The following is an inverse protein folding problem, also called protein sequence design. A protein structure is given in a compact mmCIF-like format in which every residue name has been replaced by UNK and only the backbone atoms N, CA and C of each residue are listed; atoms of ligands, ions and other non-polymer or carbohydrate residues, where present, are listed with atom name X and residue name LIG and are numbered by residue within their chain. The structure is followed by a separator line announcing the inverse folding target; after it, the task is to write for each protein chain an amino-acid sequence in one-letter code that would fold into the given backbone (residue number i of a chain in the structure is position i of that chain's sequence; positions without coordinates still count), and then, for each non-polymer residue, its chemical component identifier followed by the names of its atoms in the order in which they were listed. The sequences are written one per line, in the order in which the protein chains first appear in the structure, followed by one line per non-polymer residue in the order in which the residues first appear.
data_IF_403253835669
#
_entry.id   IF_403253835669
#
_cell.length_a   1.000
_cell.length_b   1.000
_cell.length_c   1.000
_cell.angle_alpha   90.00
_cell.angle_beta   90.00
_cell.angle_gamma   90.00
#
_symmetry.space_group_name_H-M   'P 1'
#
loop_
_entity.id
_entity.type
_entity.pdbx_description
1 polymer ?
#
# COMPACT_ATOMS: atom_id res chain seq x y z
N UNK A 1 -22.63 15.22 -9.01
CA UNK A 1 -22.76 15.03 -7.90
C UNK A 1 -21.59 13.98 -7.74
N UNK A 2 -21.08 13.49 -6.34
CA UNK A 2 -19.86 12.15 -6.62
C UNK A 2 -20.94 11.20 -6.43
N UNK A 3 -20.08 10.07 -6.96
CA UNK A 3 -21.16 8.59 -6.94
C UNK A 3 -19.85 8.00 -5.90
N UNK A 4 -20.04 7.67 -4.85
CA UNK A 4 -18.97 6.60 -3.73
C UNK A 4 -19.77 5.37 -3.59
N UNK A 5 -19.04 4.40 -3.62
CA UNK A 5 -18.93 3.38 -3.67
C UNK A 5 -18.40 2.46 -2.05
N UNK A 6 -18.73 1.42 -1.58
CA UNK A 6 -17.76 0.62 -0.85
C UNK A 6 -17.28 -0.18 -1.48
N UNK A 7 -16.20 -1.00 -1.03
CA UNK A 7 -15.24 -1.69 -1.53
C UNK A 7 -14.34 -2.74 -0.34
N UNK A 8 -14.27 -3.94 -1.08
CA UNK A 8 -13.48 -5.05 -0.21
C UNK A 8 -11.60 -4.92 -0.16
N UNK A 9 -11.79 -4.25 0.85
CA UNK A 9 -10.44 -4.00 1.10
C UNK A 9 -9.87 -5.29 1.00
N UNK A 10 -8.44 -4.68 0.84
CA UNK A 10 -7.41 -5.93 1.42
C UNK A 10 -6.36 -5.17 1.53
N UNK A 11 -6.57 -5.78 3.26
CA UNK A 11 -5.56 -5.24 4.36
C UNK A 11 -4.70 -6.05 4.94
N UNK A 12 -3.69 -5.70 5.61
CA UNK A 12 -2.55 -6.57 6.71
C UNK A 12 -3.36 -7.93 7.29
N UNK A 13 -2.54 -8.77 7.16
CA UNK A 13 -3.62 -9.75 8.87
C UNK A 13 -3.31 -8.82 10.28
N UNK A 14 -3.41 -8.54 11.26
CA UNK A 14 -3.53 -8.29 12.53
C UNK A 14 -2.38 -8.41 13.01
N UNK A 15 -2.19 -9.83 12.93
CA UNK A 15 -0.56 -10.38 13.93
C UNK A 15 0.52 -9.64 12.59
N UNK A 16 0.12 -9.53 11.50
CA UNK A 16 1.51 -9.01 10.43
C UNK A 16 1.54 -7.26 10.33
N UNK A 17 0.76 -6.98 10.86
CA UNK A 17 0.58 -5.06 10.45
C UNK A 17 1.43 -4.24 10.89
N UNK A 18 2.27 -4.35 12.09
CA UNK A 18 3.26 -3.77 12.75
C UNK A 18 4.67 -4.16 11.75
N UNK A 19 4.62 -5.15 11.06
CA UNK A 19 5.86 -5.52 10.17
C UNK A 19 5.63 -5.32 8.86
N UNK A 20 4.04 -4.99 8.50
CA UNK A 20 3.67 -4.54 6.64
C UNK A 20 3.93 -3.17 7.08
N UNK A 21 3.18 -2.30 8.00
CA UNK A 21 3.18 -1.31 7.92
C UNK A 21 4.39 -0.19 7.19
N UNK A 22 4.22 0.66 6.55
CA UNK A 22 5.15 1.69 6.09
C UNK A 22 5.19 3.03 6.15
N UNK A 23 6.13 4.08 6.02
CA UNK A 23 5.49 5.29 5.97
C UNK A 23 5.26 5.34 4.35
N UNK A 24 5.36 6.40 3.78
CA UNK A 24 4.53 7.07 2.37
C UNK A 24 5.65 6.51 1.99
N UNK A 25 5.78 6.15 0.59
CA UNK A 25 6.54 5.54 -0.47
C UNK A 25 7.89 6.96 -0.87
N UNK A 26 7.07 8.18 -0.62
CA UNK A 26 8.16 9.39 -1.04
C UNK A 26 8.22 10.07 0.42
N UNK A 27 9.03 9.24 1.31
CA UNK A 27 9.48 9.79 2.41
C UNK A 27 10.81 9.23 2.40
N UNK A 28 11.54 8.34 1.48
CA UNK A 28 12.75 7.49 0.81
C UNK A 28 13.18 8.15 -0.07
N UNK A 29 14.25 8.56 -0.56
CA UNK A 29 15.13 8.22 -1.48
C UNK A 29 15.23 7.13 -2.15
N UNK A 30 15.59 6.31 -3.00
CA UNK A 30 15.76 5.01 -3.53
C UNK A 30 16.73 4.19 -2.58
N UNK A 31 17.74 4.70 -2.44
CA UNK A 31 18.69 4.11 -1.50
C UNK A 31 18.53 3.53 -0.43
N UNK A 32 17.91 4.79 0.24
CA UNK A 32 17.24 4.80 1.97
C UNK A 32 15.84 3.63 1.67
N UNK A 33 15.21 3.49 0.54
CA UNK A 33 14.37 2.48 0.67
C UNK A 33 14.69 0.87 0.32
N UNK A 34 15.64 0.72 -0.44
CA UNK A 34 16.45 -0.10 -0.34
C UNK A 34 17.15 -0.83 1.30
N UNK A 35 17.64 -0.14 1.97
CA UNK A 35 18.19 -0.27 3.30
C UNK A 35 16.81 -0.74 4.37
N UNK A 36 15.72 -0.16 3.85
CA UNK A 36 14.24 -0.43 4.74
C UNK A 36 14.09 -1.64 4.30
N UNK A 37 14.08 -2.00 3.40
CA UNK A 37 13.89 -3.29 2.07
C UNK A 37 14.58 -4.36 3.22
N UNK A 38 15.82 -4.34 3.15
CA UNK A 38 16.27 -5.35 3.62
C UNK A 38 16.50 -5.67 5.14
N UNK A 39 16.09 -4.49 5.79
CA UNK A 39 15.87 -4.50 7.64
C UNK A 39 14.79 -5.32 7.45
N UNK A 40 13.97 -4.96 6.52
CA UNK A 40 12.49 -5.78 7.06
C UNK A 40 11.67 -6.00 5.43
N UNK A 41 11.97 -6.99 4.74
CA UNK A 41 11.57 -7.67 3.89
C UNK A 41 10.05 -7.88 3.86
N UNK A 42 9.49 -7.65 4.91
CA UNK A 42 8.31 -7.74 4.99
C UNK A 42 6.75 -6.37 4.68
N UNK A 43 7.91 -5.32 4.78
CA UNK A 43 7.47 -3.90 4.58
C UNK A 43 6.65 -4.00 3.51
N UNK A 44 5.25 -3.15 3.48
CA UNK A 44 4.95 -2.44 2.04
C UNK A 44 6.07 -2.25 1.69
N UNK A 45 6.67 -1.25 1.88
CA UNK A 45 7.21 -0.55 0.93
C UNK A 45 8.27 -1.59 -0.08
N UNK A 46 8.37 -2.40 0.22
CA UNK A 46 8.86 -3.64 -1.08
C UNK A 46 8.12 -3.45 -2.05
N UNK A 47 6.43 -3.36 -2.15
CA UNK A 47 5.51 -3.41 -3.22
C UNK A 47 5.37 -2.15 -3.81
N UNK A 48 5.35 -0.88 -2.71
CA UNK A 48 5.44 0.17 -2.73
C UNK A 48 6.49 0.88 -3.82
N UNK A 49 7.78 0.63 -3.26
CA UNK A 49 9.02 0.89 -4.03
C UNK A 49 9.34 -0.32 -4.64
N UNK A 50 8.96 -1.37 -5.79
CA UNK A 50 9.10 -2.21 -5.84
C UNK A 50 10.83 -2.41 -6.98
N UNK A 51 10.95 -1.43 -7.17
CA UNK A 51 12.16 -0.64 -7.67
C UNK A 51 13.11 -1.17 -7.22
N UNK A 52 13.29 -1.43 -5.27
CA UNK A 52 14.25 -2.09 -4.56
C UNK A 52 14.45 -3.41 -4.47
N UNK A 53 13.82 -4.42 -5.51
CA UNK A 53 14.06 -6.05 -5.58
C UNK A 53 15.32 -6.24 -6.80
N UNK A 54 15.57 -4.55 -7.73
CA UNK A 54 16.12 -4.78 -9.15
C UNK A 54 18.14 -3.66 -8.43
N UNK A 55 18.87 -4.06 -9.62
CA UNK A 55 20.03 -3.40 -9.02
C UNK A 55 19.36 -1.63 -9.61
N UNK A 56 20.46 -0.81 -9.20
CA UNK A 56 20.35 1.07 -9.71
C UNK A 56 20.10 1.27 -11.04
N UNK A 57 20.78 0.42 -11.68
CA UNK A 57 20.52 0.57 -12.83
C UNK A 57 18.98 0.34 -13.88
N UNK A 58 18.26 -0.30 -13.14
CA UNK A 58 17.00 -0.57 -13.89
C UNK A 58 16.24 0.57 -13.19
N UNK A 59 15.28 0.81 -14.31
CA UNK A 59 14.61 2.31 -14.48
C UNK A 59 13.29 2.16 -13.57
N UNK A 60 13.27 3.18 -12.52
CA UNK A 60 11.86 3.06 -11.80
C UNK A 60 10.72 2.75 -12.60
N UNK A 61 10.73 3.13 -13.65
CA UNK A 61 9.17 2.74 -14.74
C UNK A 61 9.50 1.49 -15.48
N UNK A 62 10.52 0.94 -15.08
CA UNK A 62 10.61 -0.50 -16.42
C UNK A 62 9.57 -1.06 -16.11
N UNK A 63 9.07 -2.16 -17.08
CA UNK A 63 7.27 -2.84 -16.86
C UNK A 63 7.31 -3.92 -15.83
N UNK A 64 8.85 -4.85 -15.97
CA UNK A 64 9.42 -5.76 -14.87
C UNK A 64 9.17 -4.96 -13.63
N UNK A 65 9.52 -3.82 -13.15
CA UNK A 65 9.37 -3.42 -11.75
C UNK A 65 7.64 -4.01 -11.24
N UNK A 66 6.98 -2.77 -12.51
CA UNK A 66 5.72 -3.20 -12.40
C UNK A 66 4.81 -4.55 -11.99
N UNK A 67 5.25 -5.50 -12.45
CA UNK A 67 5.31 -6.61 -12.66
C UNK A 67 5.53 -7.41 -11.14
N UNK A 68 6.55 -7.01 -10.81
CA UNK A 68 7.20 -7.18 -9.68
C UNK A 68 5.93 -6.84 -8.21
N UNK A 69 5.57 -6.00 -8.17
CA UNK A 69 5.11 -5.17 -7.57
C UNK A 69 3.69 -5.67 -7.24
N UNK A 70 3.19 -6.55 -8.79
CA UNK A 70 2.13 -7.36 -8.55
C UNK A 70 2.11 -8.75 -7.93
N UNK A 71 3.32 -9.47 -8.70
CA UNK A 71 3.87 -10.59 -8.19
C UNK A 71 4.01 -10.67 -6.52
N UNK A 72 4.55 -9.63 -5.90
CA UNK A 72 5.00 -9.22 -4.36
C UNK A 72 3.70 -9.38 -3.49
N UNK A 73 2.43 -8.45 -4.03
CA UNK A 73 0.90 -8.42 -3.25
C UNK A 73 0.84 -9.82 -3.51
N UNK A 74 0.41 -10.34 -4.78
CA UNK A 74 -0.54 -11.21 -4.83
C UNK A 74 0.35 -12.50 -4.04
N UNK A 75 1.49 -13.13 -3.56
CA UNK A 75 2.27 -13.92 -3.11
C UNK A 75 2.10 -13.27 -1.50
N UNK A 76 1.61 -11.87 -1.31
CA UNK A 76 0.96 -11.31 0.41
C UNK A 76 0.06 -12.18 1.06
N UNK A 77 -0.96 -11.98 -0.68
CA UNK A 77 -2.68 -12.57 -0.92
C UNK A 77 -2.46 -14.08 -0.47
N UNK A 78 -1.82 -14.66 -1.20
CA UNK A 78 -1.43 -16.44 -0.95
C UNK A 78 -1.17 -16.66 0.09
N UNK A 79 -0.27 -16.13 0.89
CA UNK A 79 0.05 -16.48 2.22
C UNK A 79 -0.62 -16.34 3.31
N UNK A 80 -1.73 -15.47 2.79
CA UNK A 80 -2.40 -14.75 4.37
C UNK A 80 -2.16 -13.56 5.22
N UNK A 81 -0.72 -12.93 4.50
CA UNK A 81 -0.28 -12.01 5.03
C UNK A 81 -1.37 -10.61 4.88
N UNK A 82 -1.81 -10.98 4.20
CA UNK A 82 -2.79 -9.54 3.55
C UNK A 82 -4.55 -10.93 3.32
N UNK A 83 -5.21 -9.83 4.12
CA UNK A 83 -6.29 -10.58 3.84
C UNK A 83 -7.55 -9.04 3.29
N UNK A 84 -8.34 -10.09 2.39
CA UNK A 84 -9.45 -9.56 1.92
C UNK A 84 -10.66 -9.66 2.47
N UNK A 85 -11.08 -8.82 2.54
CA UNK A 85 -12.62 -8.46 3.35
C UNK A 85 -13.64 -9.15 2.72
N UNK A 86 -14.76 -10.09 3.29
CA UNK A 86 -15.63 -11.40 2.49
C UNK A 86 -16.71 -9.86 1.66
N UNK A 87 -16.98 -8.54 2.48
CA UNK A 87 -18.18 -8.03 2.18
C UNK A 87 -17.81 -6.57 1.61
N UNK A 88 -17.90 -5.83 0.87
CA UNK A 88 -17.71 -4.33 0.81
C UNK A 88 -18.22 -3.40 1.78
N UNK A 89 -17.42 -2.53 1.97
CA UNK A 89 -17.53 -1.82 2.99
C UNK A 89 -16.95 -0.75 3.23
N UNK A 90 -17.59 0.60 3.42
CA UNK A 90 -17.03 1.52 3.94
C UNK A 90 -16.10 1.82 4.99
N UNK A 91 -14.93 2.38 5.06
CA UNK A 91 -13.60 2.16 6.49
C UNK A 91 -13.56 3.37 6.55
N UNK A 92 -13.14 3.45 7.90
CA UNK A 92 -12.65 4.88 8.53
C UNK A 92 -11.46 5.10 8.87
N UNK A 93 -10.62 5.92 8.99
CA UNK A 93 -9.30 6.06 9.24
C UNK A 93 -9.27 6.89 10.37
N UNK A 94 -8.31 7.00 11.21
CA UNK A 94 -7.94 7.72 12.59
C UNK A 94 -6.57 8.40 12.52
N UNK A 95 -6.08 9.06 12.24
CA UNK A 95 -4.83 10.04 12.12
C UNK A 95 -4.65 11.01 13.71
N UNK A 96 -4.03 10.26 14.43
CA UNK A 96 -3.43 11.21 15.44
C UNK A 96 -2.41 11.94 15.61
N UNK A 97 -2.03 13.01 15.82
CA UNK A 97 -0.64 13.86 16.28
C UNK A 97 -1.00 14.95 17.30
N UNK A 98 0.10 15.17 17.75
CA UNK A 98 0.02 16.64 18.87
C UNK A 98 -1.47 16.22 20.18
N UNK A 99 -1.72 15.17 20.02
CA UNK A 99 -3.31 14.45 21.18
C UNK A 99 -4.22 14.62 20.25
N UNK A 100 -4.36 15.39 18.74
CA UNK A 100 -5.64 15.43 17.96
C UNK A 100 -5.62 14.24 17.06
N UNK A 101 -7.03 13.69 17.49
CA UNK A 101 -7.27 12.74 16.33
C UNK A 101 -8.17 13.25 14.96
N UNK A 102 -8.03 13.04 13.99
CA UNK A 102 -8.92 13.35 12.77
C UNK A 102 -9.24 11.77 12.36
N UNK A 103 -10.82 11.96 12.15
CA UNK A 103 -11.50 10.66 11.28
C UNK A 103 -11.75 11.47 9.97
N UNK A 104 -11.73 10.02 9.30
CA UNK A 104 -12.37 10.35 7.34
C UNK A 104 -12.39 8.92 6.78
N UNK A 105 -13.14 9.53 5.93
CA UNK A 105 -13.87 7.88 5.44
C UNK A 105 -12.85 7.51 3.90
N UNK A 106 -12.87 6.04 3.99
CA UNK A 106 -12.28 5.88 2.76
C UNK A 106 -13.16 4.79 2.10
N UNK A 107 -13.26 5.70 1.11
CA UNK A 107 -14.21 4.73 -0.39
C UNK A 107 -13.98 4.80 -1.75
N UNK A 108 -14.26 4.17 -2.34
CA UNK A 108 -14.23 4.48 -3.97
C UNK A 108 -15.26 5.38 -4.37
N UNK A 109 -14.44 6.18 -5.30
CA UNK A 109 -15.38 7.52 -6.05
C UNK A 109 -15.20 7.25 -7.44
N UNK A 110 -16.45 7.40 -8.35
CA UNK A 110 -16.24 7.45 -9.82
C UNK A 110 -15.53 8.31 -10.27
N UNK A 111 -14.22 8.11 -11.14
CA UNK A 111 -13.00 8.99 -12.08
C UNK A 111 -14.02 9.57 -12.89
N UNK A 112 -15.62 9.51 -13.18
CA UNK A 112 -15.98 10.12 -14.16
C UNK A 112 -16.70 10.84 -13.71
N UNK A 113 -16.58 11.17 -12.46
CA UNK A 113 -17.34 12.33 -12.28
C UNK A 113 -16.16 13.67 -11.44
N UNK A 114 -15.20 13.33 -11.58
CA UNK A 114 -14.03 14.13 -11.42
C UNK A 114 -14.11 15.61 -12.24
N UNK A 115 -14.14 16.56 -12.07
CA UNK A 115 -13.79 17.49 -13.15
C UNK A 115 -12.79 17.88 -14.03
N UNK A 116 -12.44 17.98 -15.02
CA UNK A 116 -11.64 18.12 -15.90
C UNK A 116 -10.66 19.71 -15.72
#
# INVERSE_FOLDING_TARGET
MATIRMFNAVRPAIEKVDRIAALPYDVYNRKEAVEVVKGNPDSFLAIDRAETSFDDSVDTYDDKVYAKAKELLENKIAVGDFVTEEAPMYYIYALTMDGRTQHGFVACASIDDYEN
#
